data_IF_160591771718
#
_entry.id   IF_160591771718
#
_cell.length_a   1.000
_cell.length_b   1.000
_cell.length_c   1.000
_cell.angle_alpha   90.00
_cell.angle_beta   90.00
_cell.angle_gamma   90.00
#
_symmetry.space_group_name_H-M   'P 1'
#
loop_
_entity.id
_entity.type
_entity.pdbx_description
1 polymer ?
#
# COMPACT_ATOMS: atom_id res chain seq x y z
N UNK A 1 -13.67 -74.25 -46.49
CA UNK A 1 -13.09 -73.91 -45.33
C UNK A 1 -13.03 -72.68 -44.45
N UNK A 2 -13.79 -72.48 -43.76
CA UNK A 2 -14.23 -71.58 -42.85
C UNK A 2 -13.49 -71.55 -41.70
N UNK A 3 -12.57 -69.94 -42.05
CA UNK A 3 -11.86 -69.54 -40.52
C UNK A 3 -12.19 -68.77 -39.41
N UNK A 4 -12.57 -69.52 -38.54
CA UNK A 4 -13.50 -68.94 -37.19
C UNK A 4 -11.93 -67.93 -36.74
N UNK A 5 -12.48 -66.77 -36.46
CA UNK A 5 -11.49 -65.44 -36.09
C UNK A 5 -11.96 -65.60 -34.69
N UNK A 6 -10.67 -65.92 -33.85
CA UNK A 6 -10.89 -65.47 -32.41
C UNK A 6 -11.04 -64.14 -31.82
N UNK A 7 -12.23 -63.99 -30.94
CA UNK A 7 -12.60 -62.33 -30.77
C UNK A 7 -10.82 -61.61 -29.87
N UNK A 8 -11.02 -60.82 -29.62
CA UNK A 8 -9.26 -59.97 -29.02
C UNK A 8 -10.47 -59.65 -27.61
N UNK A 9 -8.63 -60.15 -26.81
CA UNK A 9 -8.84 -60.48 -25.42
C UNK A 9 -8.91 -59.03 -24.97
N UNK A 10 -9.77 -58.58 -23.57
CA UNK A 10 -9.92 -57.58 -23.38
C UNK A 10 -8.37 -57.71 -22.23
N UNK A 11 -8.10 -56.35 -21.95
CA UNK A 11 -7.01 -56.32 -20.70
C UNK A 11 -8.21 -55.88 -19.45
N UNK A 12 -7.37 -56.64 -18.68
CA UNK A 12 -8.20 -56.25 -17.09
C UNK A 12 -7.94 -54.95 -16.50
N UNK A 13 -9.35 -54.35 -16.37
CA UNK A 13 -9.46 -52.98 -15.66
C UNK A 13 -8.58 -52.72 -14.27
N UNK A 14 -7.51 -51.65 -14.17
CA UNK A 14 -7.06 -51.02 -13.13
C UNK A 14 -7.99 -50.83 -11.98
N UNK A 15 -7.27 -51.17 -11.15
CA UNK A 15 -8.78 -50.96 -9.55
C UNK A 15 -8.56 -49.68 -9.33
N UNK A 16 -10.17 -49.10 -9.29
CA UNK A 16 -10.00 -47.55 -8.82
C UNK A 16 -9.11 -47.14 -7.82
N UNK A 17 -8.65 -46.04 -8.07
CA UNK A 17 -7.32 -45.22 -7.24
C UNK A 17 -8.40 -44.38 -6.00
N UNK A 18 -7.90 -44.64 -4.95
CA UNK A 18 -8.40 -44.02 -4.22
C UNK A 18 -8.05 -42.73 -3.60
N UNK A 19 -8.89 -41.23 -4.11
CA UNK A 19 -8.60 -40.27 -4.23
C UNK A 19 -7.77 -39.61 -2.46
N UNK A 20 -6.29 -39.94 -2.37
CA UNK A 20 -5.33 -39.37 -1.88
C UNK A 20 -6.14 -38.20 -0.80
N UNK A 21 -6.26 -38.03 -0.04
CA UNK A 21 -5.96 -37.06 0.94
C UNK A 21 -5.38 -35.95 0.31
N UNK A 22 -5.94 -34.58 -0.27
CA UNK A 22 -4.82 -33.19 -0.13
C UNK A 22 -4.04 -32.75 1.08
N UNK A 23 -2.96 -32.78 0.73
CA UNK A 23 -1.87 -32.49 1.61
C UNK A 23 -2.63 -31.27 2.52
N UNK A 24 -2.82 -31.30 3.89
CA UNK A 24 -3.33 -30.42 4.58
C UNK A 24 -2.40 -29.23 4.37
N UNK A 25 -2.60 -27.82 3.97
CA UNK A 25 -1.75 -27.01 4.02
C UNK A 25 -0.77 -26.79 5.30
N UNK A 26 0.32 -26.69 5.75
CA UNK A 26 0.81 -26.24 6.67
C UNK A 26 0.49 -24.72 6.90
N UNK A 27 0.32 -24.37 7.93
CA UNK A 27 0.18 -23.32 8.30
C UNK A 27 1.67 -21.92 8.28
N UNK A 28 1.59 -21.08 7.44
CA UNK A 28 2.84 -20.32 7.81
C UNK A 28 3.66 -20.12 9.12
N UNK A 29 4.71 -20.40 8.70
CA UNK A 29 5.59 -20.25 10.28
C UNK A 29 5.30 -19.00 10.96
N UNK A 30 5.64 -19.18 12.08
CA UNK A 30 5.04 -17.72 13.08
C UNK A 30 6.42 -17.09 12.46
N UNK A 31 6.06 -15.31 12.07
CA UNK A 31 6.66 -14.60 11.67
C UNK A 31 7.58 -14.10 12.76
N UNK A 32 7.37 -13.96 14.00
CA UNK A 32 8.27 -14.14 15.26
C UNK A 32 8.31 -15.04 15.94
N UNK A 33 9.47 -14.85 16.75
CA UNK A 33 9.63 -16.00 17.70
C UNK A 33 9.10 -15.94 18.79
N UNK A 34 8.85 -17.46 19.50
CA UNK A 34 7.95 -17.99 20.18
C UNK A 34 7.89 -17.20 21.63
N UNK A 35 9.20 -16.82 21.79
CA UNK A 35 9.12 -15.82 23.25
C UNK A 35 9.08 -14.37 22.92
N UNK A 36 8.39 -13.91 22.06
CA UNK A 36 7.77 -12.74 22.24
C UNK A 36 6.51 -12.40 22.46
N UNK A 37 6.82 -11.27 23.45
CA UNK A 37 5.16 -10.75 23.76
C UNK A 37 4.66 -9.64 22.86
N UNK A 38 3.36 -9.32 23.30
CA UNK A 38 2.36 -8.20 22.34
C UNK A 38 3.44 -6.72 22.51
N UNK A 39 4.10 -6.78 23.61
CA UNK A 39 4.97 -5.22 23.29
C UNK A 39 5.92 -5.63 22.40
N UNK A 40 6.81 -6.63 22.57
CA UNK A 40 7.74 -6.87 21.44
C UNK A 40 7.16 -6.45 19.99
N UNK A 41 5.89 -7.39 19.42
CA UNK A 41 5.37 -7.38 18.10
C UNK A 41 4.77 -5.81 17.98
N UNK A 42 4.26 -4.72 19.29
CA UNK A 42 4.29 -3.38 18.94
C UNK A 42 5.63 -2.94 18.48
N UNK A 43 6.89 -2.74 19.11
CA UNK A 43 8.05 -1.98 19.14
C UNK A 43 8.38 -2.50 17.74
N UNK A 44 8.10 -3.99 17.54
CA UNK A 44 8.55 -4.50 15.63
C UNK A 44 7.61 -3.71 14.62
N UNK A 45 6.59 -3.46 14.73
CA UNK A 45 5.30 -2.51 13.85
C UNK A 45 5.96 -1.02 14.72
N UNK A 46 6.97 -0.46 15.09
CA UNK A 46 7.25 0.83 15.39
C UNK A 46 5.80 1.66 16.11
N UNK A 47 5.75 1.07 17.01
CA UNK A 47 4.84 1.65 18.37
C UNK A 47 3.68 1.89 17.53
N UNK A 48 2.79 1.21 16.84
CA UNK A 48 1.64 1.48 15.89
C UNK A 48 0.54 1.47 17.25
N UNK A 49 -0.45 2.12 17.52
CA UNK A 49 -1.54 1.96 18.57
C UNK A 49 -1.96 0.79 18.80
N UNK A 50 -2.07 -0.13 20.05
CA UNK A 50 -2.91 -1.31 20.04
C UNK A 50 -4.27 -1.42 19.10
N UNK A 51 -5.20 -0.58 19.07
CA UNK A 51 -6.32 -0.42 18.51
C UNK A 51 -6.47 -0.77 17.00
N UNK A 52 -5.01 -0.54 16.32
CA UNK A 52 -5.04 -0.77 15.09
C UNK A 52 -4.71 -1.90 14.91
N UNK A 53 -4.23 -2.72 15.60
CA UNK A 53 -3.61 -4.03 15.72
C UNK A 53 -4.77 -5.54 15.50
N UNK A 54 -5.21 -6.34 14.08
CA UNK A 54 -6.32 -7.06 14.34
C UNK A 54 -5.24 -8.59 14.81
N UNK A 55 -6.28 -8.64 15.94
CA UNK A 55 -6.51 -10.08 16.54
C UNK A 55 -6.57 -11.46 15.83
N UNK A 56 -7.39 -11.16 14.98
CA UNK A 56 -7.57 -12.39 13.44
C UNK A 56 -6.75 -12.01 12.37
N UNK A 57 -6.36 -12.68 11.98
CA UNK A 57 -5.65 -13.66 12.33
C UNK A 57 -4.63 -13.16 13.15
N UNK A 58 -3.95 -14.45 14.31
CA UNK A 58 -3.38 -14.11 15.28
C UNK A 58 -1.94 -13.39 14.71
N UNK A 59 -1.31 -12.17 15.66
CA UNK A 59 -0.11 -11.52 14.97
C UNK A 59 1.22 -12.16 14.13
N UNK A 60 1.51 -12.10 12.95
CA UNK A 60 2.42 -13.31 12.68
C UNK A 60 1.58 -14.45 12.10
N UNK A 61 0.48 -14.25 11.76
CA UNK A 61 -0.29 -15.47 11.01
C UNK A 61 -0.98 -15.17 9.81
N UNK A 62 -0.88 -13.99 9.65
CA UNK A 62 -1.61 -12.99 8.28
C UNK A 62 -0.96 -13.17 7.38
N UNK A 63 -1.63 -13.42 6.20
CA UNK A 63 -1.41 -13.12 4.53
C UNK A 63 -2.47 -12.05 3.91
N UNK A 64 -1.91 -12.31 2.51
CA UNK A 64 -2.20 -11.45 1.56
C UNK A 64 -3.68 -11.34 1.48
N UNK A 65 -4.34 -12.97 1.60
CA UNK A 65 -5.83 -13.30 1.25
C UNK A 65 -6.79 -12.49 2.96
N UNK A 66 -6.01 -12.42 3.80
CA UNK A 66 -6.51 -11.90 4.60
C UNK A 66 -6.58 -10.31 4.70
N UNK A 67 -5.70 -9.67 4.21
CA UNK A 67 -5.84 -7.91 3.92
C UNK A 67 -6.99 -8.28 2.67
N UNK A 68 -7.53 -8.81 1.76
CA UNK A 68 -8.14 -8.32 0.92
C UNK A 68 -9.88 -8.80 1.94
N UNK A 69 -9.71 -9.67 2.53
CA UNK A 69 -11.18 -10.56 4.02
C UNK A 69 -11.28 -9.25 4.63
N UNK A 70 -10.32 -8.30 5.28
CA UNK A 70 -10.20 -7.11 5.84
C UNK A 70 -11.10 -6.68 5.20
N UNK A 71 -10.85 -6.09 4.38
CA UNK A 71 -11.29 -4.84 3.21
C UNK A 71 -12.72 -5.33 3.23
N UNK A 72 -13.27 -6.67 2.91
CA UNK A 72 -14.39 -7.31 2.23
C UNK A 72 -15.34 -7.74 3.22
N UNK A 73 -15.24 -8.18 4.18
CA UNK A 73 -15.96 -8.73 5.54
C UNK A 73 -16.06 -7.68 6.55
N UNK A 74 -14.64 -6.63 6.84
CA UNK A 74 -15.38 -5.49 7.94
C UNK A 74 -15.48 -4.25 7.81
N UNK A 75 -14.55 -4.27 6.77
CA UNK A 75 -15.06 -2.67 5.40
C UNK A 75 -13.52 -1.96 6.51
N UNK A 76 -12.26 -2.63 6.64
CA UNK A 76 -11.36 -2.04 7.05
C UNK A 76 -10.12 -2.11 5.99
N UNK A 77 -9.48 -1.29 5.61
CA UNK A 77 -8.76 -1.34 4.67
C UNK A 77 -7.34 -1.51 5.96
N UNK A 78 -6.49 -2.21 5.99
CA UNK A 78 -5.38 -2.77 6.24
C UNK A 78 -4.25 -2.81 6.05
N UNK A 79 -2.65 -2.72 6.38
CA UNK A 79 -1.94 -3.64 5.58
C UNK A 79 -1.12 -4.58 6.16
N UNK A 80 0.01 -5.34 5.65
CA UNK A 80 0.25 -6.63 5.88
C UNK A 80 1.73 -6.00 6.49
N UNK A 81 2.23 -6.15 7.61
CA UNK A 81 3.49 -6.23 8.56
C UNK A 81 3.15 -7.18 8.92
N UNK A 82 4.87 -8.24 9.11
CA UNK A 82 5.24 -9.46 8.98
C UNK A 82 4.07 -10.19 9.86
N UNK A 83 3.20 -10.49 8.74
CA UNK A 83 2.06 -11.49 9.30
C UNK A 83 1.16 -10.77 10.39
N UNK A 84 1.31 -9.56 10.31
CA UNK A 84 0.94 -8.57 12.01
C UNK A 84 -0.30 -7.98 10.16
N UNK A 85 -1.87 -7.62 10.54
CA UNK A 85 -2.47 -6.93 10.24
C UNK A 85 -2.70 -5.38 11.02
N UNK A 86 -2.22 -4.67 10.13
CA UNK A 86 -2.30 -3.00 10.92
C UNK A 86 -3.55 -2.31 10.12
N UNK A 87 -4.00 -1.78 10.64
CA UNK A 87 -5.58 -0.92 9.91
C UNK A 87 -5.09 0.46 10.06
N UNK A 88 -5.49 0.97 8.11
CA UNK A 88 -5.00 2.01 8.17
C UNK A 88 -5.91 3.32 8.69
N UNK A 89 -5.56 4.53 8.86
CA UNK A 89 -6.18 5.35 9.70
C UNK A 89 -5.73 6.51 8.70
N UNK A 90 -7.03 7.20 8.35
CA UNK A 90 -6.96 8.57 7.32
C UNK A 90 -7.90 9.65 7.69
N UNK A 91 -7.87 10.66 8.14
CA UNK A 91 -8.90 11.38 8.29
C UNK A 91 -9.51 12.08 7.32
N UNK A 92 -10.48 13.04 7.31
CA UNK A 92 -11.03 13.41 6.09
C UNK A 92 -10.10 14.34 5.60
N UNK A 93 -9.81 15.50 6.27
CA UNK A 93 -9.26 16.28 5.83
C UNK A 93 -7.74 15.78 5.15
N UNK A 94 -6.59 14.56 5.60
CA UNK A 94 -5.96 14.07 5.17
C UNK A 94 -6.12 13.66 3.99
N UNK A 95 -7.57 13.06 3.85
CA UNK A 95 -8.20 12.26 2.40
C UNK A 95 -8.43 13.42 1.62
N UNK A 96 -8.72 15.03 1.60
CA UNK A 96 -8.80 15.28 0.51
C UNK A 96 -7.47 16.04 0.11
N UNK A 97 -6.63 15.84 1.14
CA UNK A 97 -5.31 16.52 0.75
C UNK A 97 -4.79 15.61 -0.45
N UNK A 98 -4.72 14.51 0.06
CA UNK A 98 -4.29 13.37 -0.87
C UNK A 98 -5.21 13.14 -2.14
N UNK A 99 -6.41 13.73 -2.23
CA UNK A 99 -7.52 13.72 -3.39
C UNK A 99 -6.95 14.96 -4.41
N UNK A 100 -6.46 15.81 -3.84
CA UNK A 100 -5.63 16.91 -4.50
C UNK A 100 -4.39 16.92 -4.70
N UNK A 101 -3.90 15.94 -4.24
CA UNK A 101 -2.06 15.51 -4.94
C UNK A 101 -2.86 14.29 -6.01
N UNK A 102 -3.04 13.84 -5.64
CA UNK A 102 -3.64 12.39 -6.88
C UNK A 102 -4.25 13.00 -7.88
N UNK A 103 -5.02 14.26 -7.90
CA UNK A 103 -5.51 14.99 -9.04
C UNK A 103 -4.27 15.74 -10.06
N UNK A 104 -3.52 16.34 -9.16
CA UNK A 104 -2.45 17.02 -9.93
C UNK A 104 -1.11 16.29 -10.28
N UNK A 105 -0.73 15.33 -9.77
CA UNK A 105 0.29 13.77 -9.73
C UNK A 105 -0.48 13.30 -11.21
N UNK A 106 -1.72 12.84 -11.12
CA UNK A 106 -2.36 12.24 -12.30
C UNK A 106 -2.49 13.09 -13.57
N UNK A 107 -2.84 14.22 -13.55
CA UNK A 107 -2.81 15.36 -14.87
C UNK A 107 -1.43 15.24 -15.50
N UNK A 108 -0.39 15.48 -14.23
CA UNK A 108 0.98 15.67 -14.77
C UNK A 108 1.22 14.32 -15.35
N UNK A 109 1.68 12.70 -14.60
CA UNK A 109 2.03 11.74 -15.31
C UNK A 109 1.20 11.14 -16.45
N UNK A 110 -0.37 11.81 -16.72
CA UNK A 110 -0.95 11.15 -17.58
C UNK A 110 -0.62 11.98 -19.27
N UNK A 111 -0.71 13.75 -18.78
CA UNK A 111 0.23 14.26 -19.94
C UNK A 111 1.38 13.55 -20.56
N UNK A 112 2.05 13.26 -19.48
CA UNK A 112 3.50 12.94 -20.23
C UNK A 112 3.52 11.07 -20.72
N UNK A 113 2.40 10.40 -20.18
CA UNK A 113 2.22 9.10 -20.41
C UNK A 113 3.23 8.34 -19.62
N UNK A 114 3.98 8.76 -18.29
CA UNK A 114 4.71 8.51 -17.62
C UNK A 114 4.42 6.61 -16.86
N UNK A 115 3.14 6.64 -17.13
CA UNK A 115 2.98 6.00 -15.55
C UNK A 115 1.17 5.50 -15.33
N UNK A 116 1.14 5.26 -14.27
CA UNK A 116 0.02 5.31 -13.52
C UNK A 116 0.21 5.59 -11.96
N UNK A 117 -1.43 6.51 -11.48
CA UNK A 117 -0.99 7.64 -9.85
C UNK A 117 -2.40 6.51 -9.16
N UNK A 118 -2.09 5.56 -8.20
CA UNK A 118 -2.73 5.24 -6.98
C UNK A 118 -3.29 6.08 -6.20
N UNK A 119 -4.82 5.76 -5.19
CA UNK A 119 -4.77 6.42 -4.06
C UNK A 119 -4.93 5.26 -2.93
N UNK A 120 -5.22 5.71 -1.99
CA UNK A 120 -5.87 4.80 -0.48
C UNK A 120 -6.51 3.60 -0.79
N UNK A 121 -6.64 2.96 -2.09
CA UNK A 121 -7.29 1.52 -2.47
C UNK A 121 -5.69 0.61 -3.15
N UNK A 122 -4.74 1.42 -3.70
CA UNK A 122 -3.71 0.36 -4.11
C UNK A 122 -3.28 -0.14 -3.24
N UNK A 123 -3.27 -0.98 -3.59
CA UNK A 123 -2.75 -2.16 -2.62
C UNK A 123 -1.87 -2.97 -3.14
N UNK A 124 -0.14 -2.95 -2.38
CA UNK A 124 0.81 -3.37 -3.19
C UNK A 124 1.38 -3.96 -2.11
N UNK A 125 2.13 -5.35 -2.86
CA UNK A 125 3.36 -6.39 -2.46
C UNK A 125 4.30 -5.64 -2.35
N UNK A 126 5.11 -4.74 -1.48
CA UNK A 126 5.83 -4.26 -2.25
C UNK A 126 7.37 -5.20 -1.78
N UNK A 127 6.99 -5.81 -0.80
CA UNK A 127 8.32 -6.93 -0.09
C UNK A 127 7.20 -8.44 0.02
N UNK A 128 8.35 -9.39 -0.25
CA UNK A 128 7.90 -10.90 0.90
C UNK A 128 7.15 -10.60 2.38
N UNK A 129 6.23 -10.93 2.56
CA UNK A 129 5.45 -10.64 3.56
C UNK A 129 4.84 -9.27 3.69
N UNK A 130 4.79 -7.83 2.87
CA UNK A 130 4.59 -6.77 3.55
C UNK A 130 3.82 -6.34 2.66
N UNK A 131 1.93 -5.43 2.71
CA UNK A 131 1.25 -5.72 1.73
C UNK A 131 1.68 -3.92 2.15
N UNK A 132 1.84 -2.40 1.81
CA UNK A 132 1.84 -1.35 1.79
C UNK A 132 0.54 -0.76 1.28
N UNK A 133 0.15 0.22 1.49
CA UNK A 133 -1.47 0.87 0.37
C UNK A 133 -0.46 2.47 0.77
N UNK A 134 0.15 3.41 0.10
CA UNK A 134 0.72 4.38 0.34
C UNK A 134 -0.51 5.38 0.01
N UNK A 135 -0.85 6.53 0.45
CA UNK A 135 -2.23 7.34 0.70
C UNK A 135 -2.04 7.90 -1.06
N UNK A 136 -1.04 8.25 -1.15
CA UNK A 136 -0.65 8.53 -2.92
C UNK A 136 0.43 7.60 -3.28
N UNK A 137 0.47 7.33 -4.87
CA UNK A 137 1.88 6.32 -5.22
C UNK A 137 1.69 6.47 -6.99
N UNK A 138 2.82 6.80 -7.23
CA UNK A 138 3.41 6.45 -8.96
C UNK A 138 4.05 5.52 -9.13
N UNK A 139 3.82 4.91 -10.20
CA UNK A 139 3.98 3.60 -10.83
C UNK A 139 4.19 4.07 -12.51
N UNK A 140 5.84 3.94 -12.75
CA UNK A 140 6.07 4.04 -13.52
C UNK A 140 5.78 2.77 -14.86
N UNK A 141 5.60 2.99 -16.35
CA UNK A 141 4.62 1.57 -16.97
C UNK A 141 5.92 0.48 -16.87
N UNK A 142 7.04 0.74 -16.94
CA UNK A 142 8.34 0.47 -17.37
C UNK A 142 8.40 -0.73 -15.65
N UNK A 143 8.06 -0.65 -14.85
CA UNK A 143 7.66 -1.58 -13.26
C UNK A 143 6.63 -2.76 -13.92
N UNK A 144 5.94 -2.66 -14.72
CA UNK A 144 5.41 -3.88 -15.11
C UNK A 144 5.60 -4.30 -16.41
N UNK A 145 6.12 -6.29 -16.39
CA UNK A 145 6.81 -6.93 -17.32
C UNK A 145 6.03 -6.54 -18.85
N UNK A 146 4.46 -6.21 -19.26
CA UNK A 146 4.05 -5.84 -20.19
C UNK A 146 3.94 -4.60 -20.56
N UNK A 147 4.22 -3.59 -20.04
CA UNK A 147 3.78 -2.30 -19.58
C UNK A 147 2.45 -1.96 -19.25
N UNK A 148 1.95 -3.12 -18.28
CA UNK A 148 0.29 -2.98 -17.92
C UNK A 148 0.30 -3.76 -16.43
N UNK A 149 -0.89 -2.86 -15.90
CA UNK A 149 -1.30 -2.90 -14.77
C UNK A 149 -1.74 -4.31 -14.82
N UNK A 150 -1.16 -5.51 -13.79
CA UNK A 150 -1.68 -6.88 -13.66
C UNK A 150 -2.82 -6.97 -13.04
N UNK A 151 -3.60 -8.05 -13.41
CA UNK A 151 -5.26 -8.03 -12.83
C UNK A 151 -5.15 -8.20 -11.31
N UNK A 152 -3.98 -8.76 -10.48
CA UNK A 152 -4.20 -9.36 -9.52
C UNK A 152 -4.68 -8.20 -7.93
N UNK A 153 -5.37 -8.22 -7.47
CA UNK A 153 -5.56 -7.64 -6.61
C UNK A 153 -5.03 -7.10 -5.43
N UNK A 154 -3.82 -7.44 -5.17
CA UNK A 154 -2.40 -7.30 -4.47
C UNK A 154 -1.44 -7.25 -5.86
N UNK A 155 -0.72 -6.76 -6.74
CA UNK A 155 0.68 -6.90 -7.84
C UNK A 155 1.47 -6.55 -6.69
N UNK A 156 2.23 -7.57 -7.23
CA UNK A 156 3.68 -7.65 -6.74
C UNK A 156 4.77 -6.73 -7.24
N UNK A 157 4.54 -5.04 -6.84
CA UNK A 157 5.15 -4.33 -7.56
C UNK A 157 5.57 -3.15 -6.29
N UNK A 158 6.71 -2.68 -6.26
CA UNK A 158 7.11 -1.13 -5.82
C UNK A 158 6.95 -0.67 -6.53
N UNK A 159 6.01 1.27 -5.60
CA UNK A 159 6.09 2.41 -6.58
C UNK A 159 7.48 3.18 -7.05
N UNK A 160 7.04 3.76 -7.66
CA UNK A 160 8.75 5.04 -7.67
C UNK A 160 8.65 6.06 -7.29
N UNK A 161 7.59 6.06 -6.70
CA UNK A 161 7.11 7.18 -5.53
C UNK A 161 6.06 6.93 -4.45
N UNK A 162 6.32 6.69 -3.47
CA UNK A 162 5.24 6.74 -2.55
C UNK A 162 5.14 8.20 -1.35
N UNK A 163 3.58 8.40 -0.75
CA UNK A 163 3.41 9.59 -0.44
C UNK A 163 2.43 9.14 0.52
N UNK A 164 2.91 9.91 1.85
CA UNK A 164 2.44 9.12 3.12
C UNK A 164 1.41 10.73 3.65
N UNK A 165 0.40 10.71 3.36
CA UNK A 165 -0.18 12.23 4.24
C UNK A 165 -0.21 11.73 5.77
N UNK A 166 0.98 12.81 6.74
CA UNK A 166 0.48 12.67 7.99
C UNK A 166 -0.57 12.67 8.59
N UNK A 167 -1.16 11.85 9.91
CA UNK A 167 -2.07 12.25 10.50
C UNK A 167 -1.87 11.94 12.23
N UNK A 168 -2.71 12.54 12.89
CA UNK A 168 -2.22 12.37 14.44
C UNK A 168 -2.09 10.49 14.94
N UNK A 169 -2.79 9.89 13.97
CA UNK A 169 -2.68 7.93 14.18
C UNK A 169 -1.42 7.86 14.18
N UNK A 170 -0.76 8.69 12.92
CA UNK A 170 0.75 8.23 12.48
C UNK A 170 1.68 7.95 13.83
N UNK A 171 2.59 7.05 14.19
CA UNK A 171 3.81 7.04 15.25
C UNK A 171 4.91 6.91 14.75
N UNK A 172 6.27 7.77 15.01
CA UNK A 172 7.43 7.82 14.16
C UNK A 172 7.63 7.00 14.38
N UNK A 173 8.25 5.80 14.85
CA UNK A 173 8.52 4.36 14.23
C UNK A 173 7.69 3.69 13.65
N UNK A 174 6.26 3.94 13.55
CA UNK A 174 5.69 3.68 11.98
C UNK A 174 6.57 3.94 10.71
N UNK A 175 6.68 5.61 11.27
CA UNK A 175 6.85 6.06 9.55
C UNK A 175 7.98 5.65 9.20
N UNK A 176 8.94 5.52 10.42
CA UNK A 176 10.66 4.96 10.05
C UNK A 176 10.44 3.71 9.55
N UNK A 177 9.57 2.82 9.75
CA UNK A 177 9.19 1.47 9.57
C UNK A 177 9.05 1.23 7.55
N UNK A 178 7.92 2.14 7.66
CA UNK A 178 7.34 2.34 6.21
C UNK A 178 8.37 2.75 5.38
N UNK A 179 9.11 3.65 5.88
CA UNK A 179 10.28 4.53 4.96
C UNK A 179 11.31 3.16 4.57
N UNK A 180 11.67 2.60 5.52
CA UNK A 180 12.93 1.37 5.10
C UNK A 180 12.25 0.51 4.48
N UNK A 181 10.97 -0.03 4.83
CA UNK A 181 10.75 -1.10 3.32
C UNK A 181 9.97 -0.69 2.30
N UNK A 182 10.10 0.73 2.17
CA UNK A 182 9.92 1.44 0.96
C UNK A 182 11.27 1.66 0.30
N UNK A 183 12.37 1.84 0.43
CA UNK A 183 13.30 1.69 0.16
C UNK A 183 13.79 0.54 -0.11
N UNK A 184 13.63 -0.50 0.69
CA UNK A 184 13.97 -1.83 -0.19
C UNK A 184 13.65 -2.74 -0.76
N UNK A 185 12.09 -2.16 -0.55
CA UNK A 185 11.19 -2.61 -1.83
C UNK A 185 11.73 -1.81 -3.51
N UNK A 186 12.79 -1.01 -3.44
CA UNK A 186 13.22 -0.28 -4.43
C UNK A 186 11.98 1.03 -5.09
N UNK A 187 11.59 1.47 -3.83
CA UNK A 187 10.91 2.75 -4.27
C UNK A 187 11.95 4.22 -4.63
N UNK A 188 11.38 4.64 -5.57
CA UNK A 188 13.56 5.69 -5.26
C UNK A 188 12.65 7.02 -4.46
N UNK A 189 11.17 7.43 -4.56
CA UNK A 189 11.37 8.61 -3.70
C UNK A 189 10.24 8.17 -2.74
N UNK A 190 9.96 9.39 -2.01
CA UNK A 190 9.04 9.16 -0.94
C UNK A 190 9.00 10.35 0.18
N UNK A 191 7.30 10.96 -0.04
CA UNK A 191 7.57 12.09 0.84
C UNK A 191 6.32 11.80 1.62
N UNK A 192 6.66 12.60 2.94
CA UNK A 192 5.72 12.88 4.07
C UNK A 192 5.22 14.17 3.86
N UNK A 193 4.35 14.00 3.75
CA UNK A 193 3.30 15.45 3.31
C UNK A 193 2.45 15.82 4.47
N UNK A 194 3.01 16.65 5.42
CA UNK A 194 2.60 17.08 6.62
C UNK A 194 1.60 18.01 7.02
N UNK A 195 0.38 17.72 6.69
CA UNK A 195 -0.77 19.30 5.97
C UNK A 195 -0.74 19.89 7.38
N UNK A 196 -0.66 19.73 8.62
CA UNK A 196 -0.91 20.81 9.85
C UNK A 196 0.06 21.65 9.76
N UNK A 197 1.54 21.63 9.28
CA UNK A 197 2.40 22.64 9.02
C UNK A 197 2.91 23.04 7.61
N UNK A 198 2.43 22.32 6.70
CA UNK A 198 1.88 22.66 5.45
C UNK A 198 3.40 22.70 4.83
N UNK A 199 4.14 21.49 4.99
CA UNK A 199 5.44 21.08 4.68
C UNK A 199 5.54 19.66 4.13
N UNK A 200 6.53 19.44 3.18
CA UNK A 200 6.84 17.92 2.69
C UNK A 200 8.26 17.60 3.49
N UNK A 201 8.67 16.02 3.96
CA UNK A 201 9.87 15.52 3.92
C UNK A 201 10.18 14.79 2.54
N UNK A 202 10.57 15.24 1.91
CA UNK A 202 11.25 14.64 0.65
C UNK A 202 12.63 13.71 0.77
N UNK A 203 12.21 12.55 0.94
CA UNK A 203 13.46 11.37 1.06
C UNK A 203 13.91 10.44 0.06
N UNK A 204 15.04 10.62 -0.50
CA UNK A 204 15.72 9.71 -2.02
C UNK A 204 16.35 8.84 -1.47
N UNK A 205 16.28 8.83 -0.17
CA UNK A 205 17.24 7.18 0.82
C UNK A 205 16.80 7.29 2.35
N UNK A 206 16.95 6.32 3.22
CA UNK A 206 16.24 6.07 4.84
C UNK A 206 16.93 7.32 5.28
N UNK A 207 17.68 7.83 5.19
CA UNK A 207 19.15 8.60 6.07
C UNK A 207 19.29 9.71 5.13
N UNK A 208 18.39 10.43 4.04
CA UNK A 208 18.57 11.42 3.24
C UNK A 208 17.08 11.90 3.13
N UNK A 209 17.29 13.28 3.52
CA UNK A 209 15.50 14.07 3.33
C UNK A 209 16.11 15.23 3.30
N UNK A 210 15.27 16.21 2.60
CA UNK A 210 15.10 17.36 2.22
C UNK A 210 13.42 18.16 2.83
N UNK A 211 13.53 19.10 3.92
CA UNK A 211 12.67 19.75 4.03
C UNK A 211 11.92 20.78 3.05
N UNK A 212 10.95 20.44 2.36
CA UNK A 212 10.31 21.73 1.33
C UNK A 212 8.92 22.46 2.63
N UNK A 213 9.35 23.40 2.88
CA UNK A 213 8.40 24.25 3.84
C UNK A 213 7.25 24.82 3.31
N UNK A 214 6.31 25.83 3.86
CA UNK A 214 5.31 25.94 3.31
C UNK A 214 5.16 26.99 2.25
N UNK A 215 6.21 27.73 2.02
CA UNK A 215 6.74 28.22 0.64
C UNK A 215 7.19 28.09 -0.11
N UNK A 216 7.63 26.58 -0.45
CA UNK A 216 8.79 25.83 -1.16
C UNK A 216 8.34 25.58 -2.39
N UNK A 217 8.95 24.82 -3.28
CA UNK A 217 8.38 23.93 -4.48
C UNK A 217 8.74 22.90 -4.22
N UNK A 218 7.57 21.75 -4.20
CA UNK A 218 8.08 20.38 -4.54
C UNK A 218 8.48 20.12 -6.21
N UNK A 219 9.28 19.24 -5.97
CA UNK A 219 9.91 18.99 -6.83
C UNK A 219 9.82 16.80 -7.27
N UNK A 220 9.59 16.77 -8.26
CA UNK A 220 9.61 15.11 -8.77
C UNK A 220 10.99 14.45 -8.72
N UNK A 221 12.15 15.31 -8.55
CA UNK A 221 13.70 14.94 -9.44
C UNK A 221 13.69 13.81 -10.58
N UNK A 222 14.32 12.73 -10.37
CA UNK A 222 14.55 12.10 -11.93
C UNK A 222 13.78 11.20 -12.25
N UNK A 223 12.39 11.05 -10.77
CA UNK A 223 11.36 10.03 -10.82
C UNK A 223 9.93 10.97 -11.21
N UNK A 224 9.95 12.02 -11.44
CA UNK A 224 9.28 12.77 -12.15
C UNK A 224 9.62 13.94 -12.54
N UNK A 225 10.84 13.75 -13.62
CA UNK A 225 11.14 15.03 -14.32
C UNK A 225 10.27 16.51 -14.72
N UNK A 226 10.49 17.26 -14.52
CA UNK A 226 9.97 18.25 -14.68
C UNK A 226 8.14 18.57 -14.19
N UNK A 227 8.31 17.30 -13.30
CA UNK A 227 7.45 17.98 -11.94
C UNK A 227 7.21 18.83 -10.79
N UNK A 228 6.95 20.21 -11.13
CA UNK A 228 6.91 21.11 -9.72
C UNK A 228 5.73 21.65 -9.46
N UNK A 229 5.66 21.26 -7.97
CA UNK A 229 4.16 21.49 -7.30
C UNK A 229 4.71 22.83 -6.17
N UNK A 230 4.48 24.28 -6.49
CA UNK A 230 4.47 25.06 -5.24
C UNK A 230 3.15 24.57 -4.54
N UNK A 231 3.79 24.60 -3.09
CA UNK A 231 3.21 23.98 -1.92
C UNK A 231 2.21 25.59 -0.79
N UNK A 232 2.30 26.34 -1.87
CA UNK A 232 1.08 28.17 -1.35
C UNK A 232 0.19 27.49 -1.90
N UNK A 233 0.37 27.56 -4.02
CA UNK A 233 -0.56 27.06 -4.45
C UNK A 233 -1.41 25.59 -4.19
N UNK A 234 -0.54 24.93 -3.98
CA UNK A 234 -1.51 23.58 -3.45
C UNK A 234 -2.22 23.53 -2.14
N UNK A 235 -1.86 24.56 -1.21
CA UNK A 235 -2.39 24.48 -0.09
C UNK A 235 -3.62 25.41 -0.08
N UNK A 236 -3.81 26.55 -0.96
CA UNK A 236 -4.63 27.09 -1.32
C UNK A 236 -5.98 26.55 -1.89
N UNK A 237 -5.65 25.32 -2.60
CA UNK A 237 -6.85 24.48 -3.39
C UNK A 237 -7.53 23.65 -2.41
N UNK A 238 -7.12 23.47 -1.25
CA UNK A 238 -7.23 22.76 -0.41
C UNK A 238 -9.10 23.63 0.15
N UNK A 239 -10.10 23.53 0.07
CA UNK A 239 -11.17 24.39 0.45
C UNK A 239 -11.57 23.34 1.29
N UNK A 240 -11.92 23.54 2.70
CA UNK A 240 -12.39 23.10 3.98
C UNK A 240 -13.81 24.00 4.29
N UNK A 241 -14.36 24.91 3.29
CA UNK A 241 -14.92 26.12 3.45
C UNK A 241 -15.87 26.37 2.25
N UNK A 242 -17.36 26.61 1.99
CA UNK A 242 -17.66 26.72 0.79
C UNK A 242 -17.02 28.68 0.30
N UNK A 243 -17.04 28.33 -1.02
CA UNK A 243 -16.98 30.00 -1.45
C UNK A 243 -17.96 31.11 -0.43
N UNK A 244 -16.91 31.86 0.26
CA UNK A 244 -17.61 33.04 1.06
C UNK A 244 -18.09 32.73 2.59
N UNK A 245 -18.23 31.98 3.02
CA UNK A 245 -18.23 31.15 3.64
C UNK A 245 -17.78 32.26 5.43
N UNK A 246 -16.40 32.04 5.05
CA UNK A 246 -15.60 33.43 5.86
C UNK A 246 -16.25 34.11 6.42
N UNK A 247 -16.80 35.19 4.70
CA UNK A 247 -16.82 36.68 4.56
C UNK A 247 -18.17 36.82 5.86
N UNK A 248 -18.84 35.80 6.14
CA UNK A 248 -20.09 36.00 6.94
C UNK A 248 -19.98 35.79 8.60
N UNK A 249 -18.85 35.09 8.96
CA UNK A 249 -18.18 34.90 10.29
C UNK A 249 -17.49 36.27 10.94
N UNK A 250 -16.57 36.88 10.17
CA UNK A 250 -16.21 38.04 10.33
C UNK A 250 -17.37 39.70 10.66
N UNK A 251 -18.73 39.46 9.87
CA UNK A 251 -19.85 40.30 9.98
C UNK A 251 -20.74 39.75 11.25
N UNK A 252 -19.91 38.79 12.18
CA UNK A 252 -21.15 38.34 13.41
C UNK A 252 -19.98 38.69 14.54
N UNK A 253 -18.57 39.27 14.78
CA UNK A 253 -18.12 39.87 15.83
C UNK A 253 -17.88 41.38 16.05
#
# INVERSE_FOLDING_TARGET
>A
MTTVQEPPSVAPEAPPVSPQPSPVAQPPAAAFPAEWTVADVLEQLGGVPLHRVRAVPPPGMATEKDVLEAKSRIGRICELVDGVLVEKTMGCYESLVAALLIRVLGDFVEKHGLGIVLGEGGTLKVLPGQVRIPDVCFIAWGRFADGRLPPEPIPAVAPDLAVEVLSAGNTPGEMQRKLRDYFQAGVRLVWYLDPKVRSVQVYTAPDQVAVVDQQGTLDGGDVLPGFRLGLPEFFARVQTSAPGADKEAEKET
#
